data_IF_783196265336
#
_entry.id   IF_783196265336
#
_cell.length_a   1.000
_cell.length_b   1.000
_cell.length_c   1.000
_cell.angle_alpha   90.00
_cell.angle_beta   90.00
_cell.angle_gamma   90.00
#
_symmetry.space_group_name_H-M   'P 1'
#
loop_
_entity.id
_entity.type
_entity.pdbx_description
1 polymer ?
#
# COMPACT_ATOMS: atom_id res chain seq x y z
N UNK A 1 -3.36 -5.65 -13.56
CA UNK A 1 -2.45 -5.00 -12.30
C UNK A 1 -0.74 -4.97 -11.83
N UNK A 2 0.08 -4.65 -12.18
CA UNK A 2 1.33 -4.80 -11.83
C UNK A 2 1.73 -4.36 -10.19
N UNK A 3 2.49 -4.45 -9.91
CA UNK A 3 2.95 -4.00 -8.04
C UNK A 3 2.86 -2.35 -8.04
N UNK A 4 3.47 -2.24 -8.72
CA UNK A 4 3.26 -0.77 -8.54
C UNK A 4 2.07 0.26 -8.99
N UNK A 5 1.10 -0.61 -9.72
CA UNK A 5 0.00 0.19 -10.24
C UNK A 5 -0.90 0.11 -8.79
N UNK A 6 -0.87 -1.65 -8.28
CA UNK A 6 -1.57 -1.95 -6.88
C UNK A 6 -1.00 -1.04 -5.93
N UNK A 7 -0.30 -0.46 -5.78
CA UNK A 7 0.92 0.47 -4.38
C UNK A 7 -0.23 1.81 -4.95
N UNK A 8 -0.17 2.14 -6.24
CA UNK A 8 -0.49 3.75 -6.51
C UNK A 8 -1.96 3.39 -5.98
N UNK A 9 -2.88 2.38 -6.57
CA UNK A 9 -4.55 2.52 -6.32
C UNK A 9 -4.31 2.74 -4.92
N UNK A 10 -3.75 1.72 -4.33
CA UNK A 10 -4.27 1.82 -2.33
C UNK A 10 -3.56 2.96 -1.90
N UNK A 11 -2.17 3.52 -2.73
CA UNK A 11 -2.00 4.75 -1.51
C UNK A 11 -3.00 5.77 -2.27
N UNK A 12 -3.67 6.06 -3.18
CA UNK A 12 -4.52 6.68 -3.93
C UNK A 12 -5.96 6.46 -2.67
N UNK A 13 -6.66 5.73 -2.85
CA UNK A 13 -7.55 5.01 -1.66
C UNK A 13 -7.69 5.72 -0.09
N UNK A 14 -6.03 5.54 0.17
CA UNK A 14 -6.21 6.10 1.55
C UNK A 14 -5.57 7.28 1.61
N UNK A 15 -5.78 8.18 0.21
CA UNK A 15 -5.72 10.24 0.55
C UNK A 15 -4.26 9.72 0.52
N UNK A 16 -3.35 9.46 0.73
CA UNK A 16 -1.75 9.66 0.57
C UNK A 16 -1.13 10.09 -0.49
N UNK A 17 -0.04 10.83 -0.17
CA UNK A 17 0.67 11.17 -1.27
C UNK A 17 1.61 10.60 -1.20
N UNK A 18 2.54 10.61 -2.36
CA UNK A 18 4.32 9.44 -2.48
C UNK A 18 4.96 10.15 -0.79
N UNK A 19 5.01 11.30 -0.92
CA UNK A 19 5.98 11.69 0.36
C UNK A 19 5.53 11.18 1.62
N UNK A 20 3.96 10.88 1.71
CA UNK A 20 3.59 10.60 3.07
C UNK A 20 3.66 9.06 2.97
N UNK A 21 3.70 8.44 1.99
CA UNK A 21 4.07 7.17 1.89
C UNK A 21 5.50 7.03 2.02
N UNK A 22 6.19 7.63 1.55
CA UNK A 22 7.66 7.57 1.74
C UNK A 22 8.00 7.56 2.94
N UNK A 23 7.78 8.45 3.65
CA UNK A 23 8.32 8.59 5.25
C UNK A 23 7.67 7.66 5.63
N UNK A 24 6.43 7.24 5.80
CA UNK A 24 5.61 6.22 6.46
C UNK A 24 6.68 4.63 6.46
N UNK A 25 7.41 4.58 5.22
CA UNK A 25 7.78 3.18 4.99
C UNK A 25 9.78 3.90 5.02
N UNK A 26 10.06 4.71 5.31
CA UNK A 26 11.47 5.30 5.12
C UNK A 26 12.16 5.47 4.09
N UNK A 27 11.73 5.94 2.82
CA UNK A 27 12.05 6.12 1.57
C UNK A 27 11.51 7.49 1.17
N UNK A 28 12.53 7.65 0.19
CA UNK A 28 12.09 9.13 -0.32
C UNK A 28 11.06 8.72 -1.44
N UNK A 29 10.16 10.28 -1.65
CA UNK A 29 9.14 10.83 -2.62
C UNK A 29 9.65 9.87 -4.26
N UNK A 30 11.07 10.15 -4.13
CA UNK A 30 11.24 9.31 -5.57
C UNK A 30 10.92 7.62 -5.55
N UNK A 31 11.53 7.35 -4.88
CA UNK A 31 11.69 6.18 -4.21
C UNK A 31 10.08 5.76 -4.99
N UNK A 32 8.90 6.17 -3.86
CA UNK A 32 7.81 5.80 -4.43
C UNK A 32 7.14 6.09 -5.80
N UNK A 33 7.89 7.32 -6.56
CA UNK A 33 7.38 7.39 -7.47
C UNK A 33 7.94 5.87 -8.69
N UNK A 34 8.68 5.68 -8.69
CA UNK A 34 9.92 5.15 -9.16
C UNK A 34 9.01 3.22 -9.72
N UNK A 35 8.63 3.11 -8.08
CA UNK A 35 8.07 2.11 -7.66
C UNK A 35 6.93 1.70 -8.64
N UNK A 36 6.14 3.05 -8.07
CA UNK A 36 4.89 3.07 -8.92
C UNK A 36 4.79 3.52 -10.42
N UNK A 37 6.08 3.59 -11.04
CA UNK A 37 6.37 3.54 -12.74
C UNK A 37 7.10 2.11 -12.93
N UNK A 38 6.69 1.13 -11.84
CA UNK A 38 7.63 0.13 -12.28
C UNK A 38 8.89 -0.34 -12.24
N UNK A 39 9.64 0.88 -11.29
CA UNK A 39 10.84 0.04 -11.35
C UNK A 39 11.24 -0.24 -9.67
N UNK A 40 11.38 -1.73 -9.86
CA UNK A 40 10.95 -1.88 -8.82
C UNK A 40 13.03 -2.01 -7.81
N UNK A 41 13.69 -1.70 -8.62
CA UNK A 41 14.95 -2.21 -7.98
C UNK A 41 15.36 -1.80 -7.04
N UNK A 42 14.60 -0.79 -6.37
CA UNK A 42 14.76 -0.30 -4.81
C UNK A 42 13.62 -0.82 -3.65
N UNK A 43 12.88 -1.86 -4.68
CA UNK A 43 11.88 -2.49 -3.93
C UNK A 43 12.51 -3.82 -3.20
N UNK A 44 12.61 -3.59 -1.79
CA UNK A 44 13.03 -4.49 -0.72
C UNK A 44 11.70 -5.27 -0.08
N UNK A 45 11.76 -6.89 -0.19
CA UNK A 45 10.43 -7.26 0.73
C UNK A 45 10.55 -6.33 2.10
N UNK A 46 11.31 -6.02 2.92
CA UNK A 46 10.89 -4.59 4.10
C UNK A 46 10.24 -4.21 4.02
N UNK A 47 10.40 -3.48 2.63
CA UNK A 47 9.30 -2.21 1.74
C UNK A 47 7.74 -2.83 1.70
N UNK A 48 8.29 -3.89 1.04
CA UNK A 48 6.77 -4.60 0.49
C UNK A 48 5.92 -4.34 2.20
N UNK A 49 6.55 -5.46 2.77
CA UNK A 49 5.84 -5.22 4.12
C UNK A 49 5.45 -4.34 4.90
N UNK A 50 6.34 -3.52 5.10
CA UNK A 50 5.76 -1.92 5.49
C UNK A 50 4.26 -1.32 4.67
N UNK A 51 4.95 -1.35 3.26
CA UNK A 51 3.52 -0.75 2.38
C UNK A 51 2.08 -1.88 3.03
N UNK A 52 2.58 -3.23 3.01
CA UNK A 52 0.89 -3.29 3.02
C UNK A 52 0.09 -3.39 4.25
N UNK A 53 1.32 -3.13 5.65
CA UNK A 53 0.54 -2.35 6.94
C UNK A 53 0.46 -0.76 7.06
N UNK A 54 0.60 0.05 6.19
CA UNK A 54 0.46 1.57 5.81
C UNK A 54 -0.96 1.63 5.11
N UNK A 55 -1.05 0.94 3.99
CA UNK A 55 -2.38 0.86 3.23
C UNK A 55 -3.26 -0.41 3.60
N UNK A 56 -2.43 -1.33 4.74
CA UNK A 56 -3.95 -1.89 5.14
C UNK A 56 -4.60 -2.71 4.01
N UNK A 57 -3.71 -3.18 3.57
CA UNK A 57 -3.92 -4.65 2.52
C UNK A 57 -2.94 -5.61 2.56
N UNK A 58 -3.09 -7.04 2.30
CA UNK A 58 -2.18 -8.37 2.37
C UNK A 58 -0.97 -7.84 1.18
N UNK A 59 -0.24 -8.06 1.48
CA UNK A 59 1.33 -8.11 0.99
C UNK A 59 0.90 -9.21 -0.81
N UNK A 60 -0.17 -10.41 -0.30
CA UNK A 60 -0.26 -10.89 -1.37
C UNK A 60 -1.32 -10.53 -2.62
N UNK A 61 -2.03 -9.14 -2.01
CA UNK A 61 -2.56 -8.65 -3.20
C UNK A 61 -1.66 -7.40 -3.62
N UNK A 62 -0.43 -7.23 -2.98
CA UNK A 62 0.26 -6.04 -3.63
C UNK A 62 1.39 -6.80 -4.58
N UNK A 63 1.90 -8.18 -4.27
CA UNK A 63 2.82 -8.90 -5.40
C UNK A 63 1.66 -9.51 -6.33
N UNK A 64 0.38 -9.23 -6.38
CA UNK A 64 -0.38 -10.47 -7.15
C UNK A 64 -0.58 -11.74 -7.25
N UNK A 65 -0.83 -11.81 -6.36
CA UNK A 65 -0.84 -13.64 -5.77
C UNK A 65 -2.15 -13.90 -5.52
N UNK A 66 -3.21 -12.30 -5.19
CA UNK A 66 -4.52 -12.71 -4.67
C UNK A 66 -4.91 -11.21 -5.55
N UNK A 67 -6.13 -11.38 -6.44
CA UNK A 67 -7.03 -10.43 -6.90
C UNK A 67 -8.06 -9.14 -6.19
N UNK A 68 -8.18 -9.38 -4.77
CA UNK A 68 -9.13 -8.59 -4.13
C UNK A 68 -7.92 -7.96 -3.03
N UNK A 69 -8.18 -6.66 -2.64
CA UNK A 69 -7.19 -6.19 -1.55
C UNK A 69 -8.27 -6.58 -0.80
N UNK A 70 -7.60 -7.64 0.42
CA UNK A 70 -8.43 -7.72 1.78
C UNK A 70 -7.63 -7.16 2.74
N UNK A 71 -8.20 -6.10 3.76
CA UNK A 71 -7.66 -5.36 4.58
C UNK A 71 -6.92 -6.27 5.72
N UNK A 72 -6.25 -5.64 6.64
CA UNK A 72 -5.20 -6.64 7.27
C UNK A 72 -6.06 -6.49 8.65
N UNK A 73 -6.68 -5.06 8.77
CA UNK A 73 -7.30 -5.06 9.70
C UNK A 73 -8.38 -4.40 9.56
N UNK A 74 -10.17 -4.48 10.95
CA UNK A 74 -11.07 -3.64 10.33
C UNK A 74 -10.88 -2.42 10.01
N UNK A 75 -11.26 -1.54 9.14
CA UNK A 75 -11.55 0.06 9.61
C UNK A 75 -12.50 0.42 10.24
N UNK A 76 -11.56 1.58 11.13
CA UNK A 76 -12.44 1.90 12.81
C UNK A 76 -13.98 2.12 12.40
N UNK A 77 -14.75 2.95 11.46
CA UNK A 77 -16.14 3.55 11.00
C UNK A 77 -16.57 1.77 10.78
N UNK A 78 -16.03 0.88 10.65
CA UNK A 78 -16.90 -0.43 10.54
C UNK A 78 -17.64 -0.59 11.63
N UNK A 79 -16.77 -0.21 12.71
CA UNK A 79 -17.24 -1.13 14.23
C UNK A 79 -18.49 -0.05 14.68
N UNK A 80 -17.90 1.36 13.87
CA UNK A 80 -18.98 2.10 14.68
C UNK A 80 -20.44 1.65 14.07
N UNK A 81 -20.68 1.38 12.82
CA UNK A 81 -22.12 0.90 12.26
C UNK A 81 -22.68 -0.32 12.69
N UNK A 82 -22.06 -0.89 13.53
CA UNK A 82 -21.88 -2.68 14.15
C UNK A 82 -22.63 -2.18 15.34
N UNK A 83 -22.66 -0.97 15.70
CA UNK A 83 -23.44 -0.77 17.05
C UNK A 83 -24.64 -0.44 16.66
N UNK A 84 -25.04 0.24 15.71
CA UNK A 84 -26.16 1.34 15.02
C UNK A 84 -26.87 0.18 14.69
#
# INVERSE_FOLDING_TARGET
>A
MNFGERVHLMRRRKKMTQKELGEAIGVSKTTIFRIEKGDFADAMGQHIAKMARVLNVSADYLLGLKEEPAPLEPEPREQVEQEG
#
